data_IF_919519742563
#
_entry.id   IF_919519742563
#
_cell.length_a   1.000
_cell.length_b   1.000
_cell.length_c   1.000
_cell.angle_alpha   90.00
_cell.angle_beta   90.00
_cell.angle_gamma   90.00
#
_symmetry.space_group_name_H-M   'P 1'
#
loop_
_entity.id
_entity.type
_entity.pdbx_description
1 polymer ?
#
# COMPACT_ATOMS: atom_id res chain seq x y z
N UNK A 1 -15.45 -11.75 -5.91
CA UNK A 1 -14.75 -11.01 -5.97
C UNK A 1 -14.02 -10.19 -4.88
N UNK A 2 -12.92 -10.75 -4.15
CA UNK A 2 -11.94 -9.36 -3.78
C UNK A 2 -10.26 -9.84 -3.97
N UNK A 3 -10.26 -8.37 -3.75
CA UNK A 3 -9.00 -8.29 -4.21
C UNK A 3 -7.77 -7.51 -2.86
N UNK A 4 -6.92 -7.80 -2.92
CA UNK A 4 -5.91 -7.79 -1.72
C UNK A 4 -4.85 -6.76 -2.35
N UNK A 5 -5.28 -5.67 -1.93
CA UNK A 5 -4.48 -4.13 -2.87
C UNK A 5 -3.24 -4.37 -2.53
N UNK A 6 -2.54 -5.11 -1.09
CA UNK A 6 -1.28 -4.87 -0.45
C UNK A 6 -1.08 -5.88 0.40
N UNK A 7 0.31 -6.90 -0.33
CA UNK A 7 0.84 -8.03 0.51
C UNK A 7 2.70 -7.71 -0.45
N UNK A 8 3.23 -8.91 0.51
CA UNK A 8 4.82 -9.16 -0.11
C UNK A 8 4.97 -10.19 0.09
N UNK A 9 6.13 -10.62 -0.54
CA UNK A 9 6.69 -11.74 -0.19
C UNK A 9 8.39 -11.69 -0.38
N UNK A 10 8.72 -12.11 0.44
CA UNK A 10 10.56 -11.97 0.45
C UNK A 10 10.60 -13.73 0.60
N UNK A 11 12.18 -13.68 0.05
CA UNK A 11 13.43 -14.38 0.44
C UNK A 11 14.17 -14.18 1.22
N UNK A 12 14.47 -14.20 2.60
CA UNK A 12 15.83 -13.65 3.18
C UNK A 12 17.12 -14.35 3.09
N UNK A 13 17.39 -15.70 2.50
CA UNK A 13 18.29 -16.19 1.77
C UNK A 13 18.85 -15.68 0.21
N UNK A 14 17.67 -14.57 -0.53
CA UNK A 14 18.38 -13.97 -1.64
C UNK A 14 18.28 -12.72 -1.33
N UNK A 15 17.95 -11.96 -0.36
CA UNK A 15 17.78 -10.64 0.45
C UNK A 15 17.69 -10.18 1.56
N UNK A 16 18.20 -9.38 1.93
CA UNK A 16 17.68 -9.30 3.78
C UNK A 16 17.01 -8.44 3.69
N UNK A 17 15.86 -7.87 4.56
CA UNK A 17 14.83 -7.50 4.46
C UNK A 17 15.46 -6.27 6.36
N UNK A 18 16.47 -5.52 5.63
CA UNK A 18 17.07 -4.31 6.42
C UNK A 18 16.23 -3.37 7.72
N UNK A 19 14.90 -3.34 7.00
CA UNK A 19 13.61 -3.36 8.62
C UNK A 19 13.73 -4.00 9.48
N UNK A 20 13.32 -5.46 9.41
CA UNK A 20 13.14 -5.96 9.98
C UNK A 20 14.23 -6.43 11.12
N UNK A 21 14.05 -5.17 12.41
CA UNK A 21 15.26 -5.70 13.29
C UNK A 21 14.45 -5.56 14.65
N UNK A 22 15.05 -6.22 15.69
CA UNK A 22 14.66 -6.30 17.22
C UNK A 22 13.81 -7.59 17.62
N UNK A 23 13.82 -7.50 18.88
CA UNK A 23 12.61 -9.12 19.55
C UNK A 23 10.74 -9.19 18.94
N UNK A 24 11.07 -8.02 18.07
CA UNK A 24 9.57 -7.77 18.14
C UNK A 24 9.09 -8.05 17.09
N UNK A 25 10.07 -7.72 15.84
CA UNK A 25 10.13 -8.54 14.43
C UNK A 25 10.69 -10.00 14.14
N UNK A 26 10.58 -10.50 15.40
CA UNK A 26 11.19 -11.60 15.00
C UNK A 26 9.85 -12.82 14.95
N UNK A 27 8.53 -13.06 14.31
CA UNK A 27 8.27 -13.58 13.77
C UNK A 27 8.32 -13.73 12.51
N UNK A 28 8.34 -12.18 11.82
CA UNK A 28 8.18 -12.27 10.25
C UNK A 28 9.94 -12.46 10.21
N UNK A 29 10.83 -12.71 10.42
CA UNK A 29 12.26 -12.93 9.97
C UNK A 29 12.63 -14.04 9.73
N UNK A 30 11.42 -14.86 8.69
CA UNK A 30 11.43 -15.84 7.82
C UNK A 30 11.09 -15.59 6.25
N UNK A 31 11.28 -16.42 5.58
CA UNK A 31 10.72 -16.59 4.31
C UNK A 31 9.48 -16.53 4.11
N UNK A 32 8.65 -15.88 3.20
CA UNK A 32 6.94 -16.15 3.04
C UNK A 32 7.17 -16.02 1.42
N UNK A 33 6.75 -17.22 0.75
CA UNK A 33 6.65 -17.40 -0.85
C UNK A 33 4.52 -17.56 -0.92
N UNK A 34 4.44 -17.38 -2.40
CA UNK A 34 2.99 -17.57 -2.83
C UNK A 34 2.34 -18.82 -2.23
N UNK A 35 3.30 -20.22 -1.86
CA UNK A 35 2.38 -20.93 -1.08
C UNK A 35 1.98 -20.62 -0.16
N UNK A 36 2.78 -20.10 0.83
CA UNK A 36 2.59 -19.34 1.94
C UNK A 36 1.28 -19.02 2.03
N UNK A 37 1.14 -17.43 1.45
CA UNK A 37 -0.01 -16.79 1.11
C UNK A 37 -1.02 -17.01 0.63
N UNK A 38 -0.99 -18.44 -0.34
CA UNK A 38 -2.01 -19.48 -0.65
C UNK A 38 -2.83 -19.80 0.88
N UNK A 39 -1.84 -20.44 1.88
CA UNK A 39 -2.59 -21.05 2.83
C UNK A 39 -3.35 -19.91 3.46
N UNK A 40 -2.53 -18.48 3.84
CA UNK A 40 -2.75 -17.69 4.31
C UNK A 40 -4.13 -17.56 3.66
N UNK A 41 -4.75 -17.08 2.89
CA UNK A 41 -5.99 -16.76 2.17
C UNK A 41 -6.89 -17.72 2.00
N UNK A 42 -6.68 -18.74 2.36
CA UNK A 42 -7.73 -19.71 2.40
C UNK A 42 -8.97 -19.95 2.87
N UNK A 43 -10.09 -19.86 2.54
CA UNK A 43 -11.75 -19.40 2.94
C UNK A 43 -12.19 -17.96 3.19
N UNK A 44 -10.64 -16.78 2.89
CA UNK A 44 -11.09 -15.67 3.08
C UNK A 44 -11.79 -15.08 1.87
N UNK A 45 -12.01 -15.27 0.79
CA UNK A 45 -12.77 -14.97 -0.40
C UNK A 45 -12.00 -14.25 -0.86
N UNK A 46 -10.67 -14.07 -0.62
CA UNK A 46 -9.49 -13.43 -1.55
C UNK A 46 -9.56 -14.21 -2.72
N UNK A 47 -9.47 -13.88 -3.94
CA UNK A 47 -9.11 -13.98 -5.22
C UNK A 47 -8.10 -13.94 -5.77
N UNK A 48 -7.60 -12.59 -5.92
CA UNK A 48 -6.63 -12.13 -6.53
C UNK A 48 -5.70 -10.95 -5.48
N UNK A 49 -4.20 -10.61 -6.01
CA UNK A 49 -3.88 -9.37 -5.31
C UNK A 49 -2.39 -8.70 -6.06
N UNK A 50 -2.39 -7.51 -5.27
CA UNK A 50 -1.06 -6.94 -5.74
C UNK A 50 -0.20 -7.05 -4.94
N UNK A 51 1.14 -7.19 -5.35
CA UNK A 51 2.41 -7.68 -4.84
C UNK A 51 3.20 -5.97 -4.89
N UNK A 52 3.33 -5.93 -3.69
CA UNK A 52 4.32 -4.68 -3.16
C UNK A 52 5.52 -4.98 -2.83
N UNK A 53 6.54 -3.82 -3.50
CA UNK A 53 8.06 -4.13 -2.90
C UNK A 53 8.22 -3.78 -1.27
N UNK A 54 9.18 -4.00 -1.23
CA UNK A 54 9.73 -4.21 0.62
C UNK A 54 11.09 -3.82 1.01
N UNK A 55 11.83 -3.33 -0.05
CA UNK A 55 13.24 -2.66 0.19
C UNK A 55 13.30 -1.57 -0.87
N UNK A 56 14.67 -0.79 -0.74
CA UNK A 56 14.87 0.23 -1.66
C UNK A 56 16.25 -0.53 -2.48
N UNK A 57 16.01 -1.63 -3.17
CA UNK A 57 17.12 -2.31 -4.25
C UNK A 57 15.88 -2.17 -5.61
N UNK A 58 17.03 -1.72 -6.52
CA UNK A 58 16.29 -2.11 -8.10
C UNK A 58 16.10 -3.34 -8.27
N UNK A 59 16.64 -4.18 -7.56
CA UNK A 59 16.65 -5.86 -8.22
C UNK A 59 15.27 -6.87 -7.85
N UNK A 60 15.01 -6.15 -6.62
CA UNK A 60 13.45 -6.49 -6.41
C UNK A 60 12.73 -6.20 -7.26
N UNK A 61 12.31 -5.22 -8.08
CA UNK A 61 11.16 -5.23 -8.69
C UNK A 61 11.08 -6.49 -10.34
N UNK A 62 12.36 -6.20 -10.46
CA UNK A 62 12.67 -7.72 -11.77
C UNK A 62 11.87 -8.94 -11.33
N UNK A 63 12.01 -9.42 -9.69
CA UNK A 63 11.72 -10.73 -8.99
C UNK A 63 10.46 -10.82 -8.84
N UNK A 64 9.86 -9.48 -8.48
CA UNK A 64 8.20 -9.18 -8.37
C UNK A 64 7.15 -9.88 -9.56
N UNK A 65 8.06 -8.89 -10.46
CA UNK A 65 7.46 -9.10 -12.13
C UNK A 65 7.55 -10.48 -12.77
N UNK A 66 8.32 -11.27 -12.25
CA UNK A 66 9.05 -12.47 -12.46
C UNK A 66 7.89 -13.57 -12.15
N UNK A 67 7.19 -13.32 -10.26
CA UNK A 67 6.17 -13.94 -9.79
C UNK A 67 5.06 -13.75 -10.08
N UNK A 68 4.79 -12.63 -10.70
CA UNK A 68 3.43 -11.90 -11.15
C UNK A 68 3.40 -12.99 -12.76
N UNK A 69 4.17 -12.90 -13.34
CA UNK A 69 4.03 -13.73 -14.75
C UNK A 69 4.06 -15.31 -14.93
N UNK A 70 4.25 -15.73 -13.45
CA UNK A 70 4.03 -17.34 -13.11
C UNK A 70 3.15 -17.79 -12.13
N UNK A 71 2.48 -16.72 -11.62
CA UNK A 71 1.39 -17.11 -10.83
C UNK A 71 0.02 -15.84 -10.50
N UNK A 72 -1.05 -16.27 -11.21
CA UNK A 72 -2.29 -15.86 -11.97
C UNK A 72 -3.07 -15.05 -10.58
N UNK A 73 -2.70 -15.66 -9.58
CA UNK A 73 -3.22 -14.96 -8.27
C UNK A 73 -2.45 -13.49 -8.17
N UNK A 74 -1.42 -13.07 -8.62
CA UNK A 74 -0.68 -11.56 -8.34
C UNK A 74 -1.13 -10.75 -9.84
N UNK A 75 -2.27 -9.95 -10.13
CA UNK A 75 -2.96 -8.93 -11.19
C UNK A 75 -2.13 -7.97 -11.06
N UNK A 76 -1.16 -7.27 -10.13
CA UNK A 76 -0.44 -6.30 -10.22
C UNK A 76 0.85 -6.31 -9.22
N UNK A 77 1.31 -5.44 -9.58
CA UNK A 77 2.94 -4.96 -8.49
C UNK A 77 3.37 -4.08 -8.54
N UNK A 78 3.61 -3.22 -7.51
CA UNK A 78 3.78 -1.93 -6.67
C UNK A 78 5.62 -2.26 -6.84
N UNK A 79 6.14 -1.30 -7.87
CA UNK A 79 7.81 -1.63 -7.87
C UNK A 79 8.43 -0.57 -6.85
N UNK A 80 9.52 -0.58 -7.05
CA UNK A 80 10.36 0.69 -6.66
C UNK A 80 11.75 0.88 -7.14
N UNK A 81 11.75 2.17 -7.16
CA UNK A 81 12.72 3.49 -7.52
C UNK A 81 12.67 4.28 -6.55
N UNK A 82 13.85 4.74 -6.14
CA UNK A 82 14.66 5.96 -5.87
C UNK A 82 14.30 7.18 -6.20
N UNK A 83 12.69 8.19 -6.30
CA UNK A 83 12.24 8.75 -7.00
C UNK A 83 12.91 10.14 -7.21
N UNK A 84 13.78 10.45 -6.04
CA UNK A 84 14.57 11.90 -6.28
C UNK A 84 16.05 11.68 -7.21
N UNK A 85 16.07 10.44 -7.76
CA UNK A 85 17.30 10.24 -8.61
C UNK A 85 16.89 10.63 -9.62
N UNK A 86 18.45 11.49 -10.60
CA UNK A 86 17.98 11.76 -11.74
C UNK A 86 17.51 10.77 -12.44
N UNK A 87 17.76 9.35 -12.81
CA UNK A 87 17.78 8.68 -14.12
C UNK A 87 16.55 7.30 -13.08
N UNK A 88 15.66 8.11 -12.29
CA UNK A 88 14.67 6.71 -12.01
C UNK A 88 13.83 6.81 -12.89
N UNK A 89 13.75 7.62 -14.02
CA UNK A 89 12.99 6.94 -15.34
C UNK A 89 13.65 6.41 -15.97
N UNK A 90 14.73 6.35 -16.12
CA UNK A 90 15.60 5.52 -16.94
C UNK A 90 15.37 3.87 -16.08
N UNK A 91 15.71 3.89 -14.83
CA UNK A 91 15.00 2.83 -14.33
C UNK A 91 13.81 2.09 -14.38
N UNK A 92 12.93 3.00 -14.39
CA UNK A 92 11.23 2.33 -14.92
C UNK A 92 11.20 2.07 -16.49
N UNK A 93 11.95 2.45 -17.31
CA UNK A 93 12.18 1.89 -18.48
C UNK A 93 12.65 0.28 -18.42
N UNK A 94 13.94 0.54 -17.78
CA UNK A 94 14.27 -1.03 -17.84
C UNK A 94 13.52 -1.84 -17.23
N UNK A 95 12.20 -1.65 -16.59
CA UNK A 95 11.47 -2.59 -16.16
C UNK A 95 10.31 -2.36 -17.27
N UNK A 96 9.92 -1.91 -17.78
CA UNK A 96 9.02 -1.56 -18.66
C UNK A 96 9.23 -2.63 -20.04
N UNK A 97 11.06 -3.02 -20.41
CA UNK A 97 11.20 -4.01 -21.20
C UNK A 97 11.38 -5.53 -20.47
N UNK A 98 10.67 -5.42 -19.31
CA UNK A 98 10.84 -6.54 -18.69
C UNK A 98 9.80 -7.72 -19.07
N UNK A 99 10.30 -8.97 -19.29
CA UNK A 99 8.82 -9.65 -19.13
C UNK A 99 8.05 -10.07 -17.75
N UNK A 100 6.62 -9.94 -18.00
CA UNK A 100 5.57 -9.46 -17.09
C UNK A 100 5.55 -7.84 -16.63
N UNK A 101 6.24 -7.16 -17.55
CA UNK A 101 5.68 -5.72 -17.56
C UNK A 101 4.76 -5.37 -17.37
N UNK A 102 3.76 -5.93 -18.27
CA UNK A 102 2.15 -5.80 -18.35
C UNK A 102 1.44 -5.56 -16.41
N UNK A 103 2.18 -6.06 -15.76
CA UNK A 103 1.74 -6.38 -14.02
C UNK A 103 1.93 -5.12 -13.53
N UNK A 104 3.61 -4.65 -13.68
CA UNK A 104 3.98 -2.96 -13.24
C UNK A 104 2.78 -1.88 -13.12
N UNK A 105 1.98 -1.86 -12.26
CA UNK A 105 0.90 -0.60 -11.80
C UNK A 105 1.37 0.60 -10.98
N UNK A 106 2.25 -0.14 -10.44
CA UNK A 106 2.39 1.08 -9.86
C UNK A 106 4.33 1.36 -9.25
N UNK A 107 4.54 2.59 -8.59
CA UNK A 107 5.76 2.52 -7.98
C UNK A 107 5.68 3.06 -6.55
N UNK A 108 6.62 2.30 -5.44
CA UNK A 108 6.35 3.39 -3.94
C UNK A 108 7.71 3.64 -3.48
N UNK A 109 7.81 4.55 -3.01
CA UNK A 109 9.21 4.82 -2.36
C UNK A 109 9.03 5.21 -0.96
N UNK A 110 9.61 4.56 -0.31
CA UNK A 110 9.85 4.57 1.13
C UNK A 110 9.68 5.97 2.18
N UNK A 111 9.10 6.86 1.68
CA UNK A 111 9.22 8.24 2.47
C UNK A 111 9.49 8.15 3.57
N UNK A 112 8.82 7.46 4.26
CA UNK A 112 8.39 7.59 6.09
C UNK A 112 10.35 6.90 6.02
N UNK A 113 11.02 6.62 5.73
CA UNK A 113 12.18 6.21 6.65
C UNK A 113 13.31 7.04 5.72
N UNK A 114 12.85 8.50 4.98
CA UNK A 114 13.76 9.34 4.83
C UNK A 114 13.91 10.26 6.19
N UNK A 115 15.25 10.47 6.27
CA UNK A 115 15.27 11.78 7.26
C UNK A 115 14.41 13.18 7.43
N UNK A 116 14.57 13.39 6.02
CA UNK A 116 13.54 14.85 5.71
C UNK A 116 12.17 14.36 5.31
N UNK A 117 11.41 14.90 6.31
CA UNK A 117 9.96 14.55 5.95
C UNK A 117 9.55 15.67 4.83
N UNK A 118 10.33 16.13 4.05
CA UNK A 118 10.15 16.93 2.84
C UNK A 118 10.42 16.75 1.73
N UNK A 119 10.79 15.23 1.75
CA UNK A 119 11.00 14.14 0.83
C UNK A 119 10.24 14.16 -0.47
N UNK A 120 9.04 14.01 -0.17
CA UNK A 120 8.12 14.03 -1.56
C UNK A 120 7.98 15.03 -2.51
N UNK A 121 8.56 16.55 -1.54
CA UNK A 121 7.68 18.08 -1.83
C UNK A 121 9.23 18.41 -2.74
N UNK A 122 10.39 17.27 -2.93
CA UNK A 122 11.31 18.10 -4.10
C UNK A 122 11.08 17.67 -5.21
N UNK A 123 11.89 19.03 -5.45
CA UNK A 123 11.63 19.17 -7.40
C UNK A 123 11.88 17.94 -8.16
N UNK A 124 12.54 17.49 -7.91
CA UNK A 124 12.88 16.15 -8.49
C UNK A 124 12.18 15.17 -8.27
N UNK A 125 11.72 14.74 -7.14
CA UNK A 125 10.76 13.71 -6.77
C UNK A 125 9.39 13.92 -6.88
N UNK A 126 9.10 15.82 -7.50
CA UNK A 126 7.78 16.08 -8.15
C UNK A 126 7.89 15.56 -9.72
N UNK A 127 9.22 16.26 -10.21
CA UNK A 127 9.03 15.67 -11.68
C UNK A 127 9.37 14.03 -12.14
N UNK A 128 9.63 13.24 -11.42
CA UNK A 128 9.59 11.90 -11.88
C UNK A 128 8.27 11.51 -11.28
N UNK A 129 7.62 11.26 -10.23
CA UNK A 129 6.17 11.10 -10.40
C UNK A 129 5.57 11.89 -11.00
N UNK A 130 5.57 12.94 -11.89
CA UNK A 130 4.55 13.14 -12.92
C UNK A 130 5.42 12.14 -14.43
N UNK A 131 5.84 12.15 -14.64
CA UNK A 131 6.48 11.10 -15.43
C UNK A 131 5.70 10.22 -15.24
N UNK A 132 5.45 9.40 -14.43
CA UNK A 132 5.07 8.11 -13.84
C UNK A 132 4.14 8.52 -14.44
N UNK A 133 2.96 9.12 -13.91
CA UNK A 133 1.50 9.49 -14.28
C UNK A 133 1.19 9.60 -15.95
N UNK A 134 2.56 10.16 -16.92
CA UNK A 134 2.16 10.25 -18.34
C UNK A 134 2.46 8.73 -18.94
N UNK A 135 2.66 7.60 -17.82
CA UNK A 135 3.62 6.30 -18.85
C UNK A 135 1.68 5.82 -17.95
N UNK A 136 1.41 5.81 -17.23
CA UNK A 136 -0.19 5.54 -16.83
C UNK A 136 0.15 4.56 -15.49
N UNK A 137 1.65 4.70 -14.77
CA UNK A 137 1.43 3.83 -13.50
C UNK A 137 1.31 4.91 -12.42
N UNK A 138 0.70 4.42 -11.44
CA UNK A 138 0.49 4.85 -10.20
C UNK A 138 1.76 5.23 -9.10
N UNK A 139 1.42 6.56 -8.33
CA UNK A 139 2.21 6.41 -7.24
C UNK A 139 1.78 5.85 -5.64
N UNK A 140 2.31 4.89 -5.14
CA UNK A 140 1.87 4.55 -3.72
C UNK A 140 2.58 5.41 -2.59
N UNK A 141 1.54 6.09 -1.72
CA UNK A 141 2.16 7.06 -0.50
C UNK A 141 2.34 6.16 0.50
N UNK A 142 3.48 5.69 0.81
CA UNK A 142 4.04 5.09 2.57
C UNK A 142 4.17 5.87 3.16
N UNK A 143 3.32 7.05 3.78
CA UNK A 143 3.65 8.13 4.68
C UNK A 143 3.34 8.07 6.30
N UNK A 144 3.80 8.32 6.95
CA UNK A 144 3.43 8.70 8.38
C UNK A 144 2.86 9.78 8.49
N UNK A 145 2.31 10.43 9.47
CA UNK A 145 1.68 11.85 10.18
C UNK A 145 2.92 13.13 9.47
N UNK A 146 3.92 13.34 10.00
CA UNK A 146 5.11 13.74 9.54
C UNK A 146 5.47 14.11 8.06
N UNK A 147 5.14 13.17 7.05
CA UNK A 147 5.49 13.42 5.70
C UNK A 147 4.16 13.51 5.03
N UNK A 148 3.26 13.71 5.57
CA UNK A 148 1.84 13.99 5.14
C UNK A 148 1.86 15.73 4.48
N UNK A 149 2.00 16.38 4.86
CA UNK A 149 2.48 17.96 4.26
C UNK A 149 3.16 18.04 2.75
N UNK A 150 4.36 17.34 2.94
CA UNK A 150 4.67 16.86 1.66
C UNK A 150 4.24 16.13 0.62
N UNK A 151 3.69 15.03 0.97
CA UNK A 151 2.75 14.16 0.15
C UNK A 151 1.10 14.76 -0.58
N UNK A 152 0.49 15.60 0.27
CA UNK A 152 0.19 16.97 -0.12
C UNK A 152 0.48 17.56 -1.45
N UNK A 153 1.58 18.11 -1.03
CA UNK A 153 2.67 19.20 -1.84
C UNK A 153 2.12 18.12 -3.67
N UNK A 154 3.09 17.43 -3.46
CA UNK A 154 3.61 16.09 -4.49
C UNK A 154 2.20 16.16 -5.36
N UNK A 155 0.95 15.32 -4.65
CA UNK A 155 -0.44 15.41 -5.52
C UNK A 155 -1.08 16.64 -5.70
N UNK A 156 -0.95 17.69 -5.34
CA UNK A 156 -1.31 19.05 -5.97
C UNK A 156 -0.50 19.20 -6.93
N UNK A 157 0.84 19.16 -7.39
CA UNK A 157 1.44 19.38 -8.21
C UNK A 157 1.76 18.21 -9.57
N UNK A 158 0.95 16.85 -8.64
CA UNK A 158 0.85 16.19 -10.06
C UNK A 158 -1.13 15.52 -10.00
N UNK A 159 -1.44 16.16 -10.67
CA UNK A 159 -3.03 16.06 -10.87
C UNK A 159 -3.42 14.96 -11.63
N UNK A 160 -2.66 14.64 -12.81
CA UNK A 160 -2.91 13.61 -13.29
C UNK A 160 -2.12 12.04 -13.30
N UNK A 161 -1.78 12.27 -12.16
CA UNK A 161 -0.84 11.04 -11.76
C UNK A 161 -2.17 10.40 -10.51
N UNK A 162 -2.22 9.01 -10.83
CA UNK A 162 -2.95 8.28 -9.68
C UNK A 162 -2.37 7.99 -8.73
N UNK A 163 -2.90 8.15 -7.10
CA UNK A 163 -2.06 7.98 -6.07
C UNK A 163 -2.82 7.25 -5.57
N UNK A 164 -2.23 6.24 -4.52
CA UNK A 164 -2.71 5.41 -3.47
C UNK A 164 -2.22 5.52 -2.41
N UNK A 165 -2.48 6.17 -1.42
CA UNK A 165 -2.75 6.27 -0.08
C UNK A 165 -2.45 5.08 0.93
N UNK A 166 -1.15 4.19 1.45
CA UNK A 166 -1.21 2.99 1.78
C UNK A 166 -1.56 3.43 3.47
N UNK A 167 -1.91 1.72 4.10
CA UNK A 167 -1.96 2.12 5.39
C UNK A 167 -3.02 3.70 5.72
N UNK A 168 -3.56 4.00 5.50
CA UNK A 168 -4.11 5.31 6.13
C UNK A 168 -3.23 6.45 6.10
N UNK A 169 -1.90 6.09 5.59
CA UNK A 169 -0.81 7.51 6.25
C UNK A 169 -0.34 7.10 7.88
N UNK A 170 -0.63 5.42 8.45
CA UNK A 170 0.04 5.57 9.44
C UNK A 170 -0.38 6.43 10.59
N UNK A 171 -1.73 6.63 11.54
CA UNK A 171 -2.12 7.68 11.95
C UNK A 171 -0.94 6.33 13.40
N UNK A 172 -1.31 7.50 15.02
CA UNK A 172 -0.54 6.55 15.87
C UNK A 172 -1.78 5.90 16.60
N UNK A 173 -2.66 4.91 16.01
CA UNK A 173 -3.92 4.32 16.45
C UNK A 173 -3.71 3.66 18.26
N UNK A 174 -2.16 3.21 18.54
CA UNK A 174 -2.22 2.88 19.44
C UNK A 174 -2.14 3.83 20.60
N UNK A 175 -1.97 5.15 20.47
CA UNK A 175 -2.10 6.50 21.20
C UNK A 175 -3.57 7.38 20.84
N UNK A 176 -4.31 6.62 20.46
CA UNK A 176 -5.48 6.67 20.02
C UNK A 176 -5.73 8.86 19.74
N UNK A 177 -4.67 8.58 18.80
CA UNK A 177 -4.22 10.27 18.42
C UNK A 177 -4.76 10.34 16.50
N UNK A 178 -5.69 11.39 16.77
CA UNK A 178 -6.71 11.68 15.38
C UNK A 178 -5.65 12.65 15.13
N UNK A 179 -5.40 14.06 15.69
CA UNK A 179 -4.81 14.93 14.87
C UNK A 179 -3.41 14.94 15.53
N UNK A 180 -2.57 15.56 14.19
CA UNK A 180 -2.95 16.40 13.31
C UNK A 180 -3.24 15.35 11.79
N UNK A 181 -3.11 13.81 11.89
CA UNK A 181 -3.78 12.89 10.96
C UNK A 181 -5.43 13.47 10.46
N UNK A 182 -6.00 13.60 10.77
CA UNK A 182 -7.49 13.72 10.36
C UNK A 182 -7.57 14.74 9.68
N UNK A 183 -6.97 15.98 9.54
CA UNK A 183 -6.84 17.21 8.96
C UNK A 183 -6.11 17.31 7.94
N UNK A 184 -4.76 16.58 8.38
CA UNK A 184 -4.20 16.18 6.64
C UNK A 184 -4.44 15.47 5.43
N UNK A 185 -4.82 14.37 6.16
CA UNK A 185 -5.72 12.82 5.62
C UNK A 185 -7.40 13.56 5.22
N UNK A 186 -7.97 14.79 5.66
CA UNK A 186 -8.88 15.27 4.83
C UNK A 186 -8.86 16.31 4.05
N UNK A 187 -7.80 17.37 3.98
CA UNK A 187 -7.42 17.51 2.89
C UNK A 187 -6.53 16.76 1.67
N UNK A 188 -5.80 16.05 1.96
CA UNK A 188 -5.46 14.93 0.87
C UNK A 188 -6.47 14.33 0.16
N UNK A 189 -7.75 13.78 0.81
CA UNK A 189 -8.90 13.06 0.53
C UNK A 189 -9.64 14.14 -0.56
N UNK A 190 -9.53 15.69 -0.06
CA UNK A 190 -10.36 16.51 -1.48
C UNK A 190 -9.73 16.61 -3.05
N UNK A 191 -8.34 16.21 -2.80
CA UNK A 191 -7.70 15.76 -3.85
C UNK A 191 -8.38 14.88 -4.58
N UNK A 192 -9.02 14.13 -5.89
CA UNK A 192 -9.82 13.62 -6.48
C UNK A 192 -8.86 12.27 -6.90
N UNK A 193 -7.25 11.99 -7.51
CA UNK A 193 -6.87 11.84 -7.74
C UNK A 193 -6.20 10.79 -6.89
N UNK A 194 -6.69 10.93 -5.63
CA UNK A 194 -6.29 10.08 -4.57
C UNK A 194 -7.36 8.94 -4.01
N UNK A 195 -6.50 7.66 -4.03
CA UNK A 195 -7.76 6.75 -3.49
C UNK A 195 -6.55 5.88 -2.16
N UNK A 196 -7.32 5.82 -1.02
CA UNK A 196 -6.90 4.91 0.09
C UNK A 196 -6.73 3.78 0.70
N UNK A 197 -6.02 3.04 0.95
CA UNK A 197 -5.90 1.59 1.13
C UNK A 197 -6.26 1.38 2.82
N UNK A 198 -7.16 0.84 3.23
CA UNK A 198 -8.07 0.33 4.75
C UNK A 198 -6.43 -0.93 4.39
N UNK A 199 -5.50 -0.81 5.46
CA UNK A 199 -4.77 -1.91 5.43
C UNK A 199 -3.62 -1.56 6.61
N UNK A 200 -2.67 -2.45 7.02
CA UNK A 200 -2.11 -2.05 7.83
C UNK A 200 -1.96 -1.56 9.54
N UNK A 201 -3.19 -1.62 9.57
CA UNK A 201 -4.13 -1.00 10.57
C UNK A 201 -3.39 -1.59 11.77
N UNK A 202 -3.49 -2.73 12.42
CA UNK A 202 -3.61 -3.77 13.17
C UNK A 202 -1.60 -3.39 13.66
N UNK A 203 -1.24 -3.33 13.01
CA UNK A 203 0.37 -3.10 13.57
C UNK A 203 0.76 -1.59 13.89
N UNK A 204 0.20 -0.72 13.43
CA UNK A 204 -0.34 0.72 14.07
C UNK A 204 -0.78 1.14 15.84
N UNK A 205 -2.06 -0.43 16.01
CA UNK A 205 -2.26 -0.36 17.04
C UNK A 205 -1.65 -1.14 18.40
N UNK A 206 -2.23 -1.82 19.47
CA UNK A 206 -1.61 -2.32 20.62
C UNK A 206 -1.32 -3.39 19.69
N UNK A 207 -0.42 -4.59 18.84
CA UNK A 207 -0.40 -5.25 18.77
C UNK A 207 -0.94 -6.83 19.43
N UNK A 208 -0.69 -6.49 20.79
CA UNK A 208 -1.37 -7.95 21.43
C UNK A 208 -2.80 -7.78 21.99
N UNK A 209 -3.35 -6.31 21.66
CA UNK A 209 -4.83 -6.54 22.36
C UNK A 209 -5.58 -5.41 21.71
N UNK A 210 -5.43 -5.26 20.99
CA UNK A 210 -6.65 -4.47 19.89
C UNK A 210 -8.07 -4.91 19.61
N UNK A 211 -8.55 -4.10 19.60
CA UNK A 211 -9.96 -4.40 19.26
C UNK A 211 -10.92 -3.45 18.21
N UNK A 212 -11.29 -3.99 17.79
CA UNK A 212 -12.48 -3.43 16.51
C UNK A 212 -12.89 -2.19 16.96
N UNK A 213 -12.84 -1.59 17.90
CA UNK A 213 -13.15 -0.28 18.03
C UNK A 213 -12.13 0.95 18.38
N UNK A 214 -10.60 0.29 18.68
CA UNK A 214 -9.74 1.38 18.44
C UNK A 214 -9.81 1.93 17.09
N UNK A 215 -10.25 0.92 15.95
CA UNK A 215 -9.75 1.77 14.31
C UNK A 215 -11.20 2.65 14.09
N UNK A 216 -12.12 2.29 14.64
CA UNK A 216 -13.68 3.12 14.38
C UNK A 216 -13.65 4.48 13.77
N UNK A 217 -13.06 5.18 14.73
CA UNK A 217 -12.79 6.66 14.74
C UNK A 217 -11.95 6.94 13.19
N UNK A 218 -11.14 6.11 12.95
CA UNK A 218 -10.30 6.36 11.89
C UNK A 218 -11.05 5.77 10.56
N UNK A 219 -11.58 5.02 10.31
CA UNK A 219 -12.33 4.50 9.01
C UNK A 219 -13.27 4.44 9.06
N UNK A 220 -14.33 5.49 10.26
CA UNK A 220 -15.55 6.28 10.20
C UNK A 220 -15.35 7.73 9.35
N UNK A 221 -14.11 8.26 9.86
CA UNK A 221 -13.62 9.57 9.17
C UNK A 221 -13.08 9.56 7.41
N UNK A 222 -12.64 8.07 7.11
CA UNK A 222 -12.43 7.92 5.72
C UNK A 222 -13.36 7.73 5.01
N UNK A 223 -14.33 6.57 5.36
CA UNK A 223 -15.20 6.59 4.70
C UNK A 223 -16.44 8.16 4.56
N UNK A 224 -16.06 8.36 5.29
CA UNK A 224 -16.84 9.83 5.22
C UNK A 224 -16.41 10.88 4.37
N UNK A 225 -14.91 11.35 4.15
CA UNK A 225 -14.13 11.80 3.34
C UNK A 225 -13.73 11.48 1.79
N UNK A 226 -13.49 9.82 1.97
CA UNK A 226 -13.30 9.45 0.70
C UNK A 226 -14.24 8.94 -0.05
N UNK A 227 -15.20 8.55 0.60
CA UNK A 227 -16.64 7.62 0.14
C UNK A 227 -15.93 6.28 0.01
N UNK A 228 -16.63 5.10 0.32
CA UNK A 228 -16.16 3.26 -0.37
C UNK A 228 -15.92 3.27 -1.91
N UNK A 229 -16.45 4.27 -2.82
CA UNK A 229 -15.64 4.48 -4.30
C UNK A 229 -13.91 4.82 -4.12
N UNK A 230 -13.41 5.14 -3.50
CA UNK A 230 -11.90 5.54 -3.27
C UNK A 230 -11.07 4.63 -2.06
N UNK A 231 -11.91 3.87 -1.31
CA UNK A 231 -11.28 2.83 -0.13
C UNK A 231 -11.10 1.73 -1.03
N UNK A 232 -9.90 1.00 -0.61
CA UNK A 232 -9.76 -0.22 -1.11
C UNK A 232 -9.19 -1.42 0.18
N UNK A 233 -9.64 -2.74 -0.09
CA UNK A 233 -8.55 -3.69 1.17
C UNK A 233 -7.47 -3.83 0.99
N UNK A 234 -6.35 -3.57 2.10
CA UNK A 234 -5.38 -4.96 1.88
C UNK A 234 -4.71 -5.18 3.18
N UNK A 235 -3.81 -6.33 3.02
CA UNK A 235 -3.60 -7.33 4.35
C UNK A 235 -2.69 -6.64 4.92
N UNK A 236 -1.76 -6.10 4.32
CA UNK A 236 -0.26 -5.25 4.80
C UNK A 236 0.30 -7.47 4.73
N UNK A 237 0.03 -8.02 4.51
CA UNK A 237 0.68 -9.83 4.77
C UNK A 237 1.96 -9.81 4.12
N UNK A 238 2.80 -10.43 4.92
CA UNK A 238 2.73 -10.51 5.89
C UNK A 238 2.99 -9.85 7.17
N UNK A 239 3.53 -8.30 7.04
CA UNK A 239 3.54 -7.30 8.21
C UNK A 239 2.55 -7.57 9.37
N UNK A 240 1.29 -7.61 8.99
CA UNK A 240 -0.30 -7.68 9.84
C UNK A 240 0.36 -9.40 10.48
N UNK A 241 1.19 -9.96 10.36
CA UNK A 241 1.05 -10.76 11.65
C UNK A 241 2.18 -10.86 12.29
N UNK A 242 2.65 -9.85 12.85
CA UNK A 242 2.40 -9.29 14.19
C UNK A 242 2.36 -9.01 15.12
N UNK A 243 0.74 -9.09 14.64
CA UNK A 243 -0.31 -8.21 15.58
C UNK A 243 -1.99 -9.21 15.14
N UNK A 244 -1.61 -10.03 13.62
CA UNK A 244 -3.08 -10.50 13.02
C UNK A 244 -2.87 -11.41 12.25
N UNK A 245 -3.69 -12.82 12.76
CA UNK A 245 -3.71 -14.17 11.45
C UNK A 245 -3.87 -13.19 9.87
N UNK A 246 -4.47 -13.10 8.71
CA UNK A 246 -4.22 -13.06 7.38
C UNK A 246 -6.08 -12.98 7.96
N UNK A 247 -6.57 -13.92 8.00
CA UNK A 247 -8.44 -13.99 8.67
C UNK A 247 -8.92 -13.16 9.30
N UNK A 248 -8.08 -12.97 10.50
CA UNK A 248 -8.57 -11.57 11.70
C UNK A 248 -8.31 -10.37 10.75
N UNK A 249 -7.47 -9.82 9.78
CA UNK A 249 -7.35 -8.86 9.35
C UNK A 249 -8.62 -8.21 8.42
N UNK A 250 -9.12 -9.65 7.54
CA UNK A 250 -10.05 -9.66 6.47
C UNK A 250 -11.31 -9.69 7.47
N UNK A 251 -12.03 -10.28 8.28
CA UNK A 251 -12.53 -10.25 9.48
C UNK A 251 -12.95 -9.08 10.33
N UNK A 252 -11.72 -7.89 10.22
CA UNK A 252 -11.46 -7.05 10.48
C UNK A 252 -12.23 -6.04 9.58
N UNK A 253 -11.78 -6.09 8.43
CA UNK A 253 -12.25 -5.31 7.32
C UNK A 253 -13.45 -5.47 7.22
N UNK A 254 -14.04 -6.23 7.56
CA UNK A 254 -15.46 -7.15 7.06
C UNK A 254 -16.50 -6.17 8.50
N UNK A 255 -15.71 -6.16 9.36
CA UNK A 255 -16.57 -5.82 10.43
C UNK A 255 -16.73 -3.93 10.32
N UNK A 256 -15.62 -3.17 10.34
CA UNK A 256 -15.25 -2.09 9.52
C UNK A 256 -16.30 -1.34 8.77
N UNK A 257 -16.45 -2.28 7.57
CA UNK A 257 -17.63 -2.07 6.48
C UNK A 257 -19.05 -2.52 6.66
N UNK A 258 -18.97 -2.93 7.48
CA UNK A 258 -20.15 -3.89 7.81
C UNK A 258 -21.92 -3.13 7.25
N UNK A 259 -21.80 -1.56 7.68
CA UNK A 259 -22.94 -0.76 7.27
C UNK A 259 -22.95 -0.03 5.56
N UNK A 260 -21.83 -0.79 4.82
CA UNK A 260 -21.49 -0.46 3.47
C UNK A 260 -22.99 -1.18 2.67
N UNK A 261 -23.52 -0.81 2.03
CA UNK A 261 -24.39 -0.99 0.60
C UNK A 261 -23.55 -2.26 0.43
N UNK A 262 -24.09 -3.05 -1.22
CA UNK A 262 -23.61 -3.64 -1.69
C UNK A 262 -22.88 -3.62 -2.76
N UNK A 263 -23.22 -2.31 -3.43
CA UNK A 263 -22.27 -1.20 -4.64
C UNK A 263 -21.25 -0.87 -3.63
N UNK A 264 -20.98 -0.20 -2.40
CA UNK A 264 -19.94 0.43 -1.82
C UNK A 264 -18.73 -1.07 -1.36
N UNK A 265 -19.71 -1.99 -0.90
CA UNK A 265 -18.86 -2.90 -0.57
C UNK A 265 -18.08 -3.71 -2.01
N UNK A 266 -18.30 -3.46 -3.08
CA UNK A 266 -17.85 -4.00 -4.02
C UNK A 266 -16.87 -3.05 -4.76
N UNK A 267 -17.11 -1.99 -3.96
CA UNK A 267 -16.24 -0.94 -4.70
C UNK A 267 -14.72 -1.26 -3.30
N UNK A 268 -15.26 -1.51 -2.67
CA UNK A 268 -13.97 -1.65 -1.25
C UNK A 268 -12.95 -2.97 -1.64
N UNK A 269 -14.01 -3.71 -1.88
CA UNK A 269 -13.35 -5.42 -1.80
C UNK A 269 -12.50 -5.67 -3.40
N UNK A 270 -12.86 -4.90 -4.41
CA UNK A 270 -12.70 -4.90 -5.66
C UNK A 270 -12.17 -3.80 -6.60
N UNK A 271 -13.62 -3.20 -7.13
CA UNK A 271 -13.66 -2.00 -8.20
C UNK A 271 -12.55 -0.51 -7.60
N UNK A 272 -12.48 -0.41 -6.60
CA UNK A 272 -11.58 0.73 -6.39
C UNK A 272 -10.02 0.81 -6.94
N UNK A 273 -9.43 -0.71 -6.63
CA UNK A 273 -8.22 -1.62 -6.77
C UNK A 273 -8.12 -1.42 -8.21
N UNK A 274 -9.04 -1.91 -9.30
CA UNK A 274 -9.13 -2.44 -10.45
C UNK A 274 -9.28 -1.12 -10.94
N UNK A 275 -9.91 0.14 -11.11
CA UNK A 275 -9.57 1.16 -11.20
C UNK A 275 -8.66 2.25 -11.09
N UNK A 276 -7.97 1.65 -9.60
CA UNK A 276 -6.45 2.54 -9.49
C UNK A 276 -5.83 2.10 -10.65
N UNK A 277 -5.44 0.76 -10.46
CA UNK A 277 -4.16 0.08 -10.77
C UNK A 277 -4.33 -0.31 -12.55
N UNK A 278 -5.72 0.07 -13.18
CA UNK A 278 -5.83 -0.54 -14.13
C UNK A 278 -5.70 -2.16 -14.13
N UNK A 279 -5.96 -2.58 -13.48
CA UNK A 279 -6.21 -4.22 -13.58
C UNK A 279 -7.27 -4.76 -14.40
N UNK A 280 -6.23 -5.80 -15.37
CA UNK A 280 -7.35 -6.32 -16.25
C UNK A 280 -8.07 -7.16 -15.98
#
# INVERSE_FOLDING_TARGET
MRIDSHHHIWDLSVRDQGWITGDAMKPIRRNFSMPDLREAIYRTGVEQTVLVQTITDYAETPELLAIAESDELVVGVVGWLQIDAPDAIEHLHKYLDLPGANYLKGIRDIAQDHVDPNYLAREESIKNVRKLGALGITYDLLTKTPELPAAIELVKACPEVQFVMDHISKPYISKSEMQPWKNLITELASLPNVVCKISGLVTEANWKNWEVRDFLPYTDHLIEIFTPNRLMFGSDWPVATLAATYSEVVELAESLTIGLSPSENESFWSQTAIHAYKLA
#
